data_IF_479275895061
#
_entry.id   IF_479275895061
#
_cell.length_a   1.000
_cell.length_b   1.000
_cell.length_c   1.000
_cell.angle_alpha   90.00
_cell.angle_beta   90.00
_cell.angle_gamma   90.00
#
_symmetry.space_group_name_H-M   'P 1'
#
loop_
_entity.id
_entity.type
_entity.pdbx_description
1 polymer ?
#
# COMPACT_ATOMS: atom_id res chain seq x y z
N UNK A 1 -45.66 -34.57 -30.09
CA UNK A 1 -45.03 -33.23 -28.98
C UNK A 1 -43.34 -33.79 -28.76
N UNK A 2 -42.76 -33.14 -29.05
CA UNK A 2 -41.17 -32.88 -28.63
C UNK A 2 -40.92 -32.65 -27.60
N UNK A 3 -40.57 -33.04 -27.04
CA UNK A 3 -39.88 -32.31 -25.37
C UNK A 3 -38.35 -32.73 -25.56
N UNK A 4 -37.49 -31.53 -25.59
CA UNK A 4 -36.13 -31.39 -25.26
C UNK A 4 -35.91 -31.26 -23.87
N UNK A 5 -35.16 -32.14 -22.91
CA UNK A 5 -34.88 -31.33 -22.28
C UNK A 5 -33.29 -30.88 -22.01
N UNK A 6 -33.20 -29.98 -21.17
CA UNK A 6 -31.84 -29.11 -21.24
C UNK A 6 -31.06 -30.09 -21.08
N UNK A 7 -29.46 -29.19 -21.21
CA UNK A 7 -28.37 -29.95 -20.34
C UNK A 7 -28.19 -29.69 -18.81
N UNK A 8 -27.06 -30.11 -18.18
CA UNK A 8 -26.37 -29.93 -16.39
C UNK A 8 -25.95 -28.90 -16.94
N UNK A 9 -26.50 -27.33 -15.90
CA UNK A 9 -25.43 -26.28 -15.78
C UNK A 9 -23.63 -26.41 -15.55
N UNK A 10 -22.59 -25.89 -15.60
CA UNK A 10 -21.41 -25.86 -14.96
C UNK A 10 -21.67 -25.43 -13.58
N UNK A 11 -21.12 -26.54 -12.37
CA UNK A 11 -21.04 -26.35 -11.08
C UNK A 11 -19.84 -25.10 -10.75
N UNK A 12 -19.55 -24.69 -11.62
CA UNK A 12 -18.51 -23.64 -10.81
C UNK A 12 -17.59 -24.02 -9.43
N UNK A 13 -17.03 -23.37 -8.63
CA UNK A 13 -16.47 -23.25 -7.81
C UNK A 13 -15.71 -23.93 -7.64
N UNK A 14 -15.11 -23.16 -8.40
CA UNK A 14 -13.09 -23.47 -8.60
C UNK A 14 -12.75 -21.92 -8.02
N UNK A 15 -11.34 -22.22 -7.53
CA UNK A 15 -10.48 -21.44 -6.74
C UNK A 15 -9.15 -20.82 -7.58
N UNK A 16 -8.96 -19.62 -7.49
CA UNK A 16 -7.53 -18.67 -7.78
C UNK A 16 -7.36 -18.63 -6.69
N UNK A 17 -5.86 -18.30 -6.35
CA UNK A 17 -4.96 -17.20 -5.51
C UNK A 17 -4.10 -16.15 -6.18
N UNK A 18 -4.21 -15.16 -5.90
CA UNK A 18 -2.79 -14.13 -6.32
C UNK A 18 -2.52 -13.74 -5.01
N UNK A 19 -1.38 -13.31 -4.92
CA UNK A 19 -0.47 -12.49 -3.79
C UNK A 19 0.60 -11.56 -4.35
N UNK A 20 0.33 -9.96 -4.01
CA UNK A 20 1.39 -9.58 -4.48
C UNK A 20 1.83 -8.42 -2.67
N UNK A 21 3.23 -8.02 -2.94
CA UNK A 21 3.25 -7.21 -1.90
C UNK A 21 3.42 -5.77 -2.51
N UNK A 22 2.55 -5.31 -1.84
CA UNK A 22 2.64 -3.43 -1.78
C UNK A 22 4.69 -3.16 -2.64
N UNK A 23 3.96 -2.03 -3.36
CA UNK A 23 5.80 -1.13 -3.91
C UNK A 23 6.39 -0.51 -2.80
N UNK A 24 8.04 -0.24 -3.06
CA UNK A 24 8.22 0.80 -2.48
C UNK A 24 8.25 2.41 -3.32
N UNK A 25 7.90 3.32 -2.47
CA UNK A 25 7.65 4.75 -3.14
C UNK A 25 8.87 5.23 -3.10
N UNK A 26 9.84 4.86 -2.96
CA UNK A 26 11.49 5.43 -2.82
C UNK A 26 12.59 4.26 -3.45
N UNK A 27 12.08 3.01 -4.41
CA UNK A 27 12.81 1.87 -4.86
C UNK A 27 14.56 2.16 -4.64
N UNK A 28 15.24 1.30 -4.04
CA UNK A 28 16.42 1.69 -4.50
C UNK A 28 17.03 0.35 -5.57
N UNK A 29 18.17 0.32 -5.63
CA UNK A 29 18.96 -0.65 -6.10
C UNK A 29 18.35 -2.54 -5.65
N UNK A 30 17.87 -3.43 -6.61
CA UNK A 30 17.09 -4.37 -6.52
C UNK A 30 15.40 -4.19 -4.99
N UNK A 31 14.82 -3.02 -4.85
CA UNK A 31 13.57 -2.93 -4.62
C UNK A 31 12.42 -2.56 -5.54
N UNK A 32 11.08 -3.14 -5.52
CA UNK A 32 10.30 -3.17 -6.23
C UNK A 32 9.32 -2.02 -6.18
N UNK A 33 9.21 -1.07 -6.99
CA UNK A 33 8.14 0.21 -6.62
C UNK A 33 7.20 -0.34 -7.37
N UNK A 34 6.29 0.70 -7.37
CA UNK A 34 4.76 0.72 -7.92
C UNK A 34 4.93 0.81 -9.33
N UNK A 35 4.34 0.45 -10.39
CA UNK A 35 3.51 -0.41 -9.95
C UNK A 35 3.94 -1.98 -9.76
N UNK A 36 2.81 -2.80 -8.89
CA UNK A 36 2.97 -4.07 -8.64
C UNK A 36 1.78 -4.91 -9.51
N UNK A 37 1.92 -5.98 -9.74
CA UNK A 37 0.73 -6.26 -10.46
C UNK A 37 0.94 -8.35 -10.20
N UNK A 38 0.23 -8.98 -10.03
CA UNK A 38 -0.39 -10.25 -9.82
C UNK A 38 -1.15 -11.07 -10.94
N UNK A 39 -0.91 -12.09 -11.21
CA UNK A 39 -2.12 -12.93 -12.35
C UNK A 39 -2.42 -14.86 -11.79
N UNK A 40 -3.24 -14.98 -11.96
CA UNK A 40 -3.82 -16.38 -11.85
C UNK A 40 -4.57 -16.82 -12.87
N UNK A 41 -4.41 -18.14 -13.31
CA UNK A 41 -6.01 -18.50 -14.25
C UNK A 41 -6.26 -19.55 -13.34
N UNK A 42 -7.89 -19.58 -13.71
CA UNK A 42 -8.62 -20.50 -13.07
C UNK A 42 -8.99 -21.51 -14.71
N UNK A 43 -9.42 -22.43 -14.48
CA UNK A 43 -10.05 -23.48 -15.42
C UNK A 43 -11.27 -23.49 -14.91
N UNK A 44 -12.24 -23.51 -15.82
CA UNK A 44 -13.99 -23.37 -15.48
C UNK A 44 -14.11 -24.71 -15.74
N UNK A 45 -14.76 -26.12 -15.80
CA UNK A 45 -15.36 -27.06 -16.42
C UNK A 45 -16.67 -26.91 -16.44
N UNK A 46 -16.67 -26.97 -18.15
CA UNK A 46 -17.86 -27.08 -18.75
C UNK A 46 -18.93 -28.32 -18.45
N UNK A 47 -20.23 -27.74 -17.92
CA UNK A 47 -21.28 -28.66 -18.22
C UNK A 47 -21.61 -29.72 -18.80
N UNK A 48 -22.96 -29.76 -19.31
CA UNK A 48 -23.24 -30.12 -20.46
C UNK A 48 -22.86 -29.55 -21.98
N UNK A 49 -23.03 -28.16 -22.07
CA UNK A 49 -22.63 -27.30 -22.66
C UNK A 49 -21.63 -26.38 -22.24
N UNK A 50 -20.98 -26.05 -24.01
CA UNK A 50 -20.02 -25.10 -23.48
C UNK A 50 -19.98 -23.76 -23.17
N UNK A 51 -18.87 -23.56 -22.46
CA UNK A 51 -18.89 -22.00 -21.83
C UNK A 51 -18.44 -21.02 -22.95
N UNK A 52 -19.07 -19.99 -22.92
CA UNK A 52 -18.62 -18.86 -23.46
C UNK A 52 -18.04 -17.79 -22.50
N UNK A 53 -16.31 -17.64 -23.36
CA UNK A 53 -15.29 -16.96 -23.16
C UNK A 53 -15.69 -14.97 -22.74
N UNK A 54 -16.85 -14.80 -23.36
CA UNK A 54 -17.04 -13.50 -23.78
C UNK A 54 -17.47 -12.75 -22.84
N UNK A 55 -18.61 -14.30 -21.73
CA UNK A 55 -19.59 -13.92 -20.94
C UNK A 55 -18.79 -13.86 -19.25
N UNK A 56 -17.80 -13.96 -19.41
CA UNK A 56 -16.68 -13.32 -17.95
C UNK A 56 -17.27 -12.08 -17.64
N UNK A 57 -17.53 -12.46 -16.12
CA UNK A 57 -17.74 -11.29 -15.47
C UNK A 57 -18.08 -11.35 -13.91
N UNK A 58 -17.72 -10.25 -13.29
CA UNK A 58 -17.82 -10.53 -11.59
C UNK A 58 -18.88 -11.06 -11.29
N UNK A 59 -19.46 -11.72 -10.56
CA UNK A 59 -20.81 -12.28 -10.50
C UNK A 59 -21.82 -11.00 -9.47
N UNK A 60 -22.48 -10.60 -10.92
CA UNK A 60 -23.56 -9.51 -10.59
C UNK A 60 -24.34 -9.56 -8.79
N UNK A 61 -24.96 -10.38 -8.67
CA UNK A 61 -25.45 -10.59 -7.34
C UNK A 61 -24.48 -10.09 -6.29
N UNK A 62 -22.96 -10.17 -5.86
CA UNK A 62 -21.98 -10.06 -5.38
C UNK A 62 -21.67 -8.79 -5.62
N UNK A 63 -21.56 -8.34 -6.66
CA UNK A 63 -20.90 -6.90 -7.35
C UNK A 63 -21.07 -5.35 -6.70
N UNK A 64 -22.30 -5.81 -6.39
CA UNK A 64 -22.26 -4.04 -5.38
C UNK A 64 -21.68 -4.31 -3.89
N UNK A 65 -21.82 -5.22 -3.67
CA UNK A 65 -21.16 -5.40 -1.78
C UNK A 65 -19.66 -5.42 -2.10
N UNK A 66 -19.03 -6.32 -3.11
CA UNK A 66 -17.26 -6.20 -3.22
C UNK A 66 -17.54 -4.61 -3.34
N UNK A 67 -17.82 -4.50 -4.61
CA UNK A 67 -18.15 -2.20 -4.78
C UNK A 67 -17.84 -1.24 -3.24
N UNK A 68 -18.93 -1.88 -2.32
CA UNK A 68 -19.21 -0.74 -1.26
C UNK A 68 -18.11 -1.47 -0.33
N UNK A 69 -17.64 -2.71 -0.19
CA UNK A 69 -16.34 -2.60 1.00
C UNK A 69 -15.77 -2.87 0.19
N UNK A 70 -15.04 -2.59 -0.99
CA UNK A 70 -13.80 -1.77 -1.62
C UNK A 70 -13.51 -0.37 -0.87
N UNK A 71 -14.61 0.34 -1.58
CA UNK A 71 -15.07 1.79 -1.55
C UNK A 71 -14.90 2.53 0.53
N UNK A 72 -15.14 1.26 1.05
CA UNK A 72 -15.51 1.97 2.75
C UNK A 72 -14.66 1.10 3.54
N UNK A 73 -13.64 0.46 2.82
CA UNK A 73 -12.47 -0.02 3.88
C UNK A 73 -11.50 0.17 3.16
N UNK A 74 -10.68 0.39 1.70
CA UNK A 74 -9.89 0.66 1.15
C UNK A 74 -9.56 1.90 0.86
N UNK A 75 -8.45 2.75 1.34
CA UNK A 75 -8.15 4.53 0.98
C UNK A 75 -6.58 4.20 0.18
N UNK A 76 -6.57 5.71 -0.25
CA UNK A 76 -5.29 5.28 -0.53
C UNK A 76 -4.05 5.78 0.59
N UNK A 77 -2.72 5.50 0.21
CA UNK A 77 -1.51 5.57 1.56
C UNK A 77 -1.58 6.93 2.59
N UNK A 78 -2.54 8.01 1.36
CA UNK A 78 -2.63 9.64 2.12
C UNK A 78 -3.94 9.89 2.66
N UNK A 79 -4.93 8.84 3.05
CA UNK A 79 -6.20 8.45 3.27
C UNK A 79 -6.96 9.43 2.56
N UNK A 80 -7.03 8.91 1.15
CA UNK A 80 -8.02 9.31 0.54
C UNK A 80 -8.70 8.26 0.01
N UNK A 81 -9.52 8.93 0.23
CA UNK A 81 -11.58 7.94 -0.67
C UNK A 81 -10.83 7.59 -1.87
N UNK A 82 -11.06 6.09 -2.46
CA UNK A 82 -10.87 5.64 -3.46
C UNK A 82 -12.75 5.09 -4.13
N UNK A 83 -12.31 5.86 -5.19
CA UNK A 83 -14.29 5.31 -6.07
C UNK A 83 -13.73 4.18 -6.76
N UNK A 84 -14.29 2.90 -6.68
CA UNK A 84 -14.74 2.10 -7.34
C UNK A 84 -15.75 1.67 -8.43
N UNK A 85 -15.26 1.24 -9.80
CA UNK A 85 -16.33 0.43 -10.36
C UNK A 85 -16.24 -0.21 -11.63
N UNK A 86 -17.06 -0.96 -12.26
CA UNK A 86 -16.70 -2.03 -12.70
C UNK A 86 -17.41 -1.89 -14.13
N UNK A 87 -16.52 -1.99 -15.14
CA UNK A 87 -17.23 -2.14 -16.59
C UNK A 87 -17.23 -3.70 -17.42
N UNK A 88 -18.67 -4.14 -17.16
CA UNK A 88 -18.53 -5.95 -17.84
C UNK A 88 -18.38 -5.58 -19.03
N UNK A 89 -18.10 -4.63 -19.76
CA UNK A 89 -18.03 -4.77 -21.54
C UNK A 89 -16.36 -4.85 -21.45
N UNK A 90 -15.35 -4.31 -20.82
CA UNK A 90 -14.13 -5.06 -20.53
C UNK A 90 -13.69 -5.52 -19.51
N UNK A 91 -14.56 -6.58 -18.81
CA UNK A 91 -13.69 -7.06 -17.52
C UNK A 91 -13.11 -6.55 -16.39
N UNK A 92 -13.32 -4.87 -16.22
CA UNK A 92 -12.47 -4.29 -15.75
C UNK A 92 -13.39 -3.36 -14.38
N UNK A 93 -12.63 -3.92 -12.92
CA UNK A 93 -13.10 -3.50 -11.75
C UNK A 93 -12.04 -2.33 -11.59
N UNK A 94 -11.89 -1.26 -11.56
CA UNK A 94 -10.69 -0.25 -11.14
C UNK A 94 -11.58 0.73 -10.28
N UNK A 95 -10.49 1.35 -9.18
CA UNK A 95 -10.30 2.06 -8.51
C UNK A 95 -9.82 3.23 -8.39
N UNK A 96 -10.38 4.39 -8.84
CA UNK A 96 -9.56 5.75 -8.97
C UNK A 96 -9.94 6.95 -7.79
N UNK A 97 -9.18 7.76 -7.79
CA UNK A 97 -9.05 8.93 -6.50
C UNK A 97 -10.14 9.78 -6.99
N UNK A 98 -10.16 10.69 -6.57
CA UNK A 98 -11.14 11.97 -6.85
C UNK A 98 -10.95 12.76 -8.21
N UNK A 99 -9.28 13.15 -8.61
CA UNK A 99 -8.79 13.81 -9.42
C UNK A 99 -8.94 12.71 -10.79
N UNK A 100 -9.45 11.02 -10.70
CA UNK A 100 -8.97 10.15 -11.67
C UNK A 100 -8.33 9.63 -11.99
N UNK A 101 -7.23 9.23 -10.70
CA UNK A 101 -5.59 8.81 -10.88
C UNK A 101 -6.81 7.16 -10.56
N UNK A 102 -5.53 6.59 -11.24
CA UNK A 102 -5.84 4.69 -10.99
C UNK A 102 -4.95 4.51 -9.56
N UNK A 103 -5.50 3.87 -8.68
CA UNK A 103 -4.67 3.37 -7.21
C UNK A 103 -4.84 1.90 -7.80
N UNK A 104 -6.10 0.81 -8.53
CA UNK A 104 -5.77 -0.60 -8.37
C UNK A 104 -6.85 -0.83 -9.22
N UNK A 105 -6.56 -1.66 -9.94
CA UNK A 105 -7.43 -2.26 -11.06
C UNK A 105 -7.04 -3.96 -11.12
N UNK A 106 -8.66 -4.90 -11.22
CA UNK A 106 -8.81 -6.05 -11.04
C UNK A 106 -9.17 -6.32 -12.96
N UNK A 107 -8.42 -7.53 -13.70
CA UNK A 107 -9.44 -7.58 -14.87
C UNK A 107 -9.42 -8.98 -15.33
N UNK A 108 -10.59 -9.10 -15.93
CA UNK A 108 -10.90 -10.70 -15.82
C UNK A 108 -10.43 -11.01 -17.66
N UNK A 109 -9.95 -11.65 -17.79
CA UNK A 109 -10.17 -12.27 -19.61
C UNK A 109 -9.85 -13.71 -19.44
N UNK A 110 -10.82 -14.39 -20.55
CA UNK A 110 -11.04 -15.34 -20.66
C UNK A 110 -10.66 -16.09 -22.16
N UNK A 111 -10.26 -17.05 -22.37
CA UNK A 111 -9.97 -18.00 -23.06
C UNK A 111 -10.33 -19.28 -23.26
N UNK A 112 -10.85 -20.07 -24.46
CA UNK A 112 -11.20 -21.19 -24.90
C UNK A 112 -10.63 -22.39 -24.63
N UNK A 113 -10.20 -23.21 -23.31
CA UNK A 113 -9.61 -24.03 -23.07
C UNK A 113 -9.21 -25.27 -24.49
N UNK A 114 -7.95 -25.83 -24.15
CA UNK A 114 -7.94 -27.02 -25.52
C UNK A 114 -8.94 -27.88 -25.94
N UNK A 115 -9.69 -28.16 -24.66
CA UNK A 115 -10.43 -29.05 -25.29
C UNK A 115 -11.57 -28.57 -26.14
N UNK A 116 -11.98 -27.21 -26.42
CA UNK A 116 -13.14 -26.32 -26.78
C UNK A 116 -14.23 -26.52 -25.88
N UNK A 117 -14.30 -26.78 -24.70
CA UNK A 117 -15.84 -26.68 -24.09
C UNK A 117 -15.45 -25.81 -22.53
N UNK A 118 -14.55 -25.90 -21.83
CA UNK A 118 -14.30 -25.32 -20.60
C UNK A 118 -13.57 -24.02 -21.25
N UNK A 119 -13.44 -23.24 -20.57
CA UNK A 119 -12.66 -22.09 -20.07
C UNK A 119 -11.33 -21.44 -19.47
N UNK A 120 -10.23 -21.00 -19.34
CA UNK A 120 -9.25 -20.79 -18.90
C UNK A 120 -9.72 -18.96 -18.36
N UNK A 121 -10.10 -18.49 -17.33
CA UNK A 121 -10.44 -17.44 -17.09
C UNK A 121 -8.86 -17.09 -15.96
N UNK A 122 -7.92 -15.80 -16.96
CA UNK A 122 -7.36 -15.31 -16.40
C UNK A 122 -7.83 -13.89 -15.87
N UNK A 123 -7.07 -13.67 -14.32
CA UNK A 123 -7.30 -12.22 -13.58
C UNK A 123 -6.10 -11.82 -13.23
N UNK A 124 -6.17 -10.77 -13.48
CA UNK A 124 -4.97 -9.68 -13.31
C UNK A 124 -5.55 -8.62 -12.42
N UNK A 125 -4.27 -8.00 -11.03
CA UNK A 125 -4.43 -7.11 -10.35
C UNK A 125 -3.13 -6.22 -10.83
N UNK A 126 -3.55 -5.18 -10.77
CA UNK A 126 -2.37 -4.04 -10.97
C UNK A 126 -2.62 -2.99 -9.77
N UNK A 127 -1.65 -2.84 -9.24
CA UNK A 127 -1.88 -1.80 -8.09
C UNK A 127 -0.51 -0.73 -8.26
N UNK A 128 -1.05 0.19 -8.65
CA UNK A 128 -0.43 1.57 -8.68
C UNK A 128 0.34 2.47 -7.62
N UNK A 129 -0.92 2.38 -6.48
CA UNK A 129 -0.47 3.28 -5.25
C UNK A 129 -0.98 2.53 -4.17
N UNK A 130 0.00 3.05 -2.95
CA UNK A 130 -0.04 2.50 -1.60
C UNK A 130 -1.41 2.26 -1.27
N UNK A 131 -2.02 1.15 -0.66
CA UNK A 131 -3.58 0.86 -0.07
C UNK A 131 -3.51 0.80 1.18
N UNK A 132 -4.21 1.87 1.87
CA UNK A 132 -4.24 2.35 3.29
C UNK A 132 -5.93 1.27 3.65
N UNK A 133 -6.17 0.14 4.79
CA UNK A 133 -7.29 -0.47 5.02
C UNK A 133 -7.92 -0.05 6.08
N UNK A 134 -9.36 0.23 6.44
CA UNK A 134 -9.44 0.64 8.18
C UNK A 134 -10.35 -1.18 8.41
N UNK A 135 -9.84 -1.78 9.50
CA UNK A 135 -10.33 -3.08 9.62
C UNK A 135 -12.06 -2.50 10.32
N UNK A 136 -12.86 -3.08 9.90
CA UNK A 136 -14.03 -2.80 10.29
C UNK A 136 -14.79 -3.79 11.12
N UNK A 137 -13.58 -5.05 10.69
CA UNK A 137 -14.02 -6.31 11.65
C UNK A 137 -15.68 -6.99 10.95
N UNK A 138 -15.78 -6.26 9.69
CA UNK A 138 -17.13 -7.32 9.65
C UNK A 138 -16.63 -8.36 7.88
N UNK A 139 -16.77 -9.49 8.61
CA UNK A 139 -15.82 -10.51 7.50
C UNK A 139 -16.92 -10.29 6.56
N UNK A 140 -16.35 -9.77 5.24
CA UNK A 140 -16.92 -9.80 3.96
C UNK A 140 -16.15 -10.54 2.69
N UNK A 141 -16.35 -10.12 1.66
CA UNK A 141 -15.45 -10.13 0.03
C UNK A 141 -14.12 -9.37 0.48
N UNK A 142 -14.00 -8.10 1.22
CA UNK A 142 -12.55 -7.39 1.53
C UNK A 142 -12.57 -7.99 3.23
N UNK A 143 -11.58 -7.74 3.30
CA UNK A 143 -10.96 -8.47 4.84
C UNK A 143 -9.48 -7.78 4.89
N UNK A 144 -8.94 -7.04 6.09
CA UNK A 144 -7.59 -6.96 6.32
C UNK A 144 -7.57 -7.80 7.88
N UNK A 145 -6.27 -8.39 7.70
CA UNK A 145 -5.93 -8.97 9.27
C UNK A 145 -4.25 -9.06 8.94
N UNK A 146 -3.76 -8.66 9.95
CA UNK A 146 -2.27 -8.68 10.39
C UNK A 146 -1.46 -8.41 8.71
N UNK A 147 -1.43 -6.59 8.80
CA UNK A 147 -0.80 -6.52 6.95
C UNK A 147 -1.25 -6.63 6.20
N UNK A 148 -2.17 -7.90 5.45
CA UNK A 148 -2.66 -8.23 4.57
C UNK A 148 -4.10 -7.44 3.91
N UNK A 149 -4.32 -7.40 2.78
CA UNK A 149 -5.32 -7.31 2.44
C UNK A 149 -6.15 -8.04 2.01
N UNK A 150 -7.26 -8.76 1.74
CA UNK A 150 -7.36 -9.53 0.93
C UNK A 150 -8.97 -9.79 0.50
N UNK A 151 -8.98 -9.26 -0.73
CA UNK A 151 -10.31 -9.28 -1.82
C UNK A 151 -10.70 -10.51 -2.48
N UNK A 152 -11.74 -11.25 -2.27
CA UNK A 152 -12.75 -12.29 -2.81
C UNK A 152 -13.36 -11.68 -4.04
N UNK A 153 -13.22 -12.33 -5.33
CA UNK A 153 -13.37 -12.00 -6.79
C UNK A 153 -14.20 -12.91 -7.10
N UNK A 154 -15.40 -13.05 -7.14
CA UNK A 154 -16.64 -13.99 -7.58
C UNK A 154 -16.62 -13.81 -8.96
N UNK A 155 -16.69 -14.32 -9.82
CA UNK A 155 -16.99 -14.60 -11.37
C UNK A 155 -18.15 -15.68 -11.79
N UNK A 156 -18.34 -15.04 -12.78
CA UNK A 156 -19.68 -16.10 -13.05
C UNK A 156 -19.12 -15.99 -14.79
N UNK A 157 -19.76 -17.24 -15.81
CA UNK A 157 -19.62 -16.99 -16.73
C UNK A 157 -20.87 -17.67 -17.51
N UNK A 158 -21.48 -17.71 -18.76
CA UNK A 158 -22.85 -18.18 -19.29
C UNK A 158 -21.69 -19.57 -20.27
N UNK A 159 -22.64 -20.32 -19.95
CA UNK A 159 -22.68 -21.48 -21.23
C UNK A 159 -23.21 -20.78 -22.69
N UNK A 160 -23.51 -22.08 -23.71
CA UNK A 160 -23.87 -21.31 -25.16
C UNK A 160 -25.51 -21.12 -25.62
N UNK A 161 -26.23 -21.41 -24.21
CA UNK A 161 -27.60 -21.30 -24.46
C UNK A 161 -27.99 -20.62 -22.90
N UNK A 162 -27.00 -20.01 -22.58
CA UNK A 162 -27.12 -18.83 -21.20
C UNK A 162 -27.46 -19.20 -20.31
N UNK A 163 -27.23 -19.76 -19.67
CA UNK A 163 -26.96 -20.61 -18.21
C UNK A 163 -25.92 -20.18 -17.48
N UNK A 164 -25.93 -19.63 -16.30
CA UNK A 164 -24.70 -19.30 -15.52
C UNK A 164 -24.28 -20.58 -14.87
N UNK A 165 -22.88 -20.29 -14.34
CA UNK A 165 -22.75 -21.18 -13.49
C UNK A 165 -23.72 -21.58 -11.85
N UNK A 166 -23.79 -22.53 -11.50
CA UNK A 166 -24.52 -23.54 -10.23
C UNK A 166 -23.72 -22.19 -9.30
N UNK A 167 -22.73 -21.93 -8.84
CA UNK A 167 -21.72 -21.21 -8.33
C UNK A 167 -20.70 -20.88 -8.73
N UNK A 168 -20.59 -19.53 -8.36
CA UNK A 168 -19.66 -18.67 -8.95
C UNK A 168 -18.22 -19.41 -8.39
N UNK A 169 -17.00 -19.24 -9.18
CA UNK A 169 -15.86 -19.57 -9.15
C UNK A 169 -14.99 -18.27 -8.38
N UNK A 170 -14.15 -18.58 -7.86
CA UNK A 170 -13.77 -17.44 -6.69
C UNK A 170 -12.12 -17.10 -7.17
N UNK A 171 -11.69 -15.84 -6.85
CA UNK A 171 -10.29 -15.76 -6.56
C UNK A 171 -9.86 -14.65 -5.91
N UNK A 172 -8.84 -15.36 -5.06
CA UNK A 172 -8.62 -14.49 -3.81
C UNK A 172 -7.45 -13.64 -3.88
N UNK A 173 -7.15 -12.61 -3.96
CA UNK A 173 -6.35 -11.76 -4.22
C UNK A 173 -6.15 -11.31 -2.56
N UNK A 174 -4.66 -11.75 -2.43
CA UNK A 174 -4.02 -11.28 -1.00
C UNK A 174 -2.78 -9.62 -1.74
N UNK A 175 -2.96 -9.04 -1.29
CA UNK A 175 -1.84 -7.79 -1.08
C UNK A 175 -1.01 -7.69 0.44
N UNK A 176 -0.21 -7.88 0.50
CA UNK A 176 0.53 -8.29 1.37
C UNK A 176 1.53 -6.18 1.77
N UNK A 177 1.30 -5.60 2.93
CA UNK A 177 1.94 -4.28 2.75
C UNK A 177 3.72 -5.04 2.67
N UNK A 178 4.22 -3.73 2.32
CA UNK A 178 5.45 -3.32 2.15
C UNK A 178 6.70 -3.67 3.26
N UNK A 179 7.58 -2.95 2.59
CA UNK A 179 8.73 -2.20 3.84
C UNK A 179 8.15 -1.11 4.68
N UNK A 180 8.45 -1.72 5.56
CA UNK A 180 8.50 -0.25 6.59
C UNK A 180 9.52 0.77 6.33
N UNK A 181 9.13 2.03 6.68
CA UNK A 181 10.08 3.07 6.89
C UNK A 181 11.57 2.61 7.28
N UNK A 182 12.72 3.45 6.99
CA UNK A 182 13.86 2.74 7.29
C UNK A 182 15.17 3.98 6.90
N UNK A 183 15.29 4.37 7.99
CA UNK A 183 17.04 5.23 8.05
C UNK A 183 18.09 4.30 7.59
N UNK A 184 19.17 5.46 6.32
CA UNK A 184 19.98 5.00 6.27
C UNK A 184 20.98 5.36 7.52
N UNK A 185 22.34 5.55 6.96
CA UNK A 185 23.55 5.76 7.94
C UNK A 185 23.89 7.54 7.66
N UNK A 186 23.43 8.41 8.24
CA UNK A 186 24.49 9.91 8.28
C UNK A 186 25.19 10.01 8.83
N UNK A 187 26.42 10.70 8.33
CA UNK A 187 27.26 10.98 8.74
C UNK A 187 27.96 12.08 9.24
N UNK A 188 26.45 12.75 9.83
CA UNK A 188 26.77 13.97 10.38
C UNK A 188 26.56 15.05 9.68
N UNK A 189 26.87 16.34 10.79
CA UNK A 189 27.31 17.80 10.05
C UNK A 189 28.63 17.94 11.17
N UNK A 190 29.12 18.69 10.05
CA UNK A 190 30.37 19.84 11.00
C UNK A 190 29.86 21.41 11.35
N UNK A 191 30.22 21.45 12.43
CA UNK A 191 29.87 22.81 12.72
C UNK A 191 31.19 23.43 13.43
N UNK A 192 32.07 24.51 12.86
CA UNK A 192 32.86 25.06 13.50
C UNK A 192 32.59 26.94 14.18
N UNK A 193 32.13 26.55 15.37
CA UNK A 193 31.54 27.82 15.83
C UNK A 193 32.11 28.68 15.95
N UNK A 194 33.49 29.52 15.60
CA UNK A 194 34.64 30.15 15.64
C UNK A 194 33.89 30.73 13.93
N UNK A 195 33.72 30.16 13.13
CA UNK A 195 33.15 30.87 11.89
C UNK A 195 31.86 30.94 11.38
N UNK A 196 30.46 29.69 12.36
CA UNK A 196 29.74 29.65 11.80
C UNK A 196 28.69 30.10 13.05
N UNK A 197 29.03 30.82 14.06
CA UNK A 197 28.03 31.01 15.14
C UNK A 197 26.55 31.59 14.64
N UNK A 198 26.06 31.49 14.86
CA UNK A 198 24.17 31.72 14.25
C UNK A 198 23.90 31.82 12.88
N UNK A 199 24.54 30.26 12.62
CA UNK A 199 24.47 30.10 10.94
C UNK A 199 23.35 29.16 11.40
N UNK A 200 22.59 28.36 10.39
CA UNK A 200 21.81 27.70 9.82
C UNK A 200 23.11 26.65 8.90
N UNK A 201 23.10 25.60 9.53
CA UNK A 201 23.95 24.35 8.73
C UNK A 201 23.02 23.25 8.34
N UNK A 202 23.15 22.73 7.21
CA UNK A 202 22.17 21.79 6.82
C UNK A 202 22.73 20.17 7.01
N UNK A 203 21.92 19.55 7.76
CA UNK A 203 22.49 17.95 7.25
C UNK A 203 21.50 17.05 6.67
N UNK A 204 21.48 16.04 6.30
CA UNK A 204 20.48 14.33 5.83
C UNK A 204 20.58 13.51 6.49
N UNK A 205 19.83 13.32 7.40
CA UNK A 205 19.36 11.41 6.93
C UNK A 205 18.99 10.69 6.27
N UNK A 206 19.77 9.95 5.49
CA UNK A 206 18.99 8.86 4.08
C UNK A 206 18.26 8.16 4.95
N UNK A 207 16.81 8.07 4.13
CA UNK A 207 15.76 7.65 4.12
C UNK A 207 15.33 6.76 3.31
N UNK A 208 15.13 5.55 3.47
CA UNK A 208 14.06 4.85 2.49
C UNK A 208 12.47 4.64 3.14
N UNK A 209 11.54 5.25 2.76
CA UNK A 209 10.36 5.40 2.99
C UNK A 209 9.29 4.01 2.87
N UNK A 210 9.48 3.05 2.16
CA UNK A 210 9.22 1.90 1.81
C UNK A 210 8.03 1.67 1.15
N UNK A 211 7.07 1.31 1.79
CA UNK A 211 5.78 1.50 0.62
C UNK A 211 4.22 2.64 1.24
N UNK A 212 4.77 2.82 2.57
CA UNK A 212 4.11 4.19 2.70
C UNK A 212 4.76 5.62 3.09
N UNK A 213 4.19 6.73 3.02
CA UNK A 213 4.59 7.81 3.62
C UNK A 213 4.69 7.93 4.73
N UNK A 214 5.87 8.81 5.29
CA UNK A 214 6.09 8.62 6.83
C UNK A 214 4.91 9.89 7.31
N UNK A 215 4.34 9.83 8.29
CA UNK A 215 3.22 10.45 9.28
C UNK A 215 3.83 11.41 9.97
N UNK A 216 5.16 10.97 10.61
CA UNK A 216 6.15 11.45 11.61
C UNK A 216 7.23 11.43 11.74
N UNK A 217 8.35 11.72 11.97
CA UNK A 217 10.19 11.90 12.38
C UNK A 217 9.65 13.01 13.96
N UNK A 218 10.22 12.08 14.69
CA UNK A 218 10.45 13.02 16.01
C UNK A 218 12.03 12.72 16.31
N UNK A 219 12.75 13.22 17.48
CA UNK A 219 13.84 12.81 18.39
C UNK A 219 13.30 11.93 19.05
N UNK A 220 14.13 10.67 19.60
CA UNK A 220 13.99 10.23 20.87
C UNK A 220 14.04 10.96 21.57
N UNK A 221 13.32 10.33 23.45
CA UNK A 221 13.41 11.63 24.38
C UNK A 221 14.64 11.83 25.05
N UNK A 222 15.23 10.31 24.78
CA UNK A 222 16.62 10.63 25.73
C UNK A 222 17.68 10.35 24.84
N UNK A 223 18.16 11.32 25.07
CA UNK A 223 20.06 11.83 24.24
C UNK A 223 20.83 11.78 25.21
N UNK A 224 21.62 11.01 25.75
CA UNK A 224 22.40 10.13 26.37
C UNK A 224 23.80 10.89 25.58
N UNK A 225 24.15 11.07 24.62
CA UNK A 225 24.62 11.76 23.60
C UNK A 225 25.22 13.23 24.00
N UNK A 226 24.17 13.79 24.35
CA UNK A 226 24.06 15.14 25.04
C UNK A 226 24.61 15.77 26.09
N UNK A 227 24.36 14.45 27.33
CA UNK A 227 24.59 14.58 28.86
C UNK A 227 25.77 15.09 29.42
N UNK A 228 26.87 15.00 28.10
CA UNK A 228 28.48 15.83 28.77
C UNK A 228 28.73 16.89 27.88
N UNK A 229 27.61 17.71 27.49
CA UNK A 229 28.11 18.94 27.07
C UNK A 229 28.10 19.99 27.47
N UNK A 230 29.00 21.20 27.61
CA UNK A 230 28.89 22.49 28.35
C UNK A 230 28.77 23.46 27.45
N UNK A 231 28.31 24.58 28.24
CA UNK A 231 28.50 26.00 27.48
C UNK A 231 29.17 26.71 28.67
N UNK A 232 30.15 27.29 28.17
CA UNK A 232 31.45 28.54 29.38
C UNK A 232 31.69 27.65 30.42
N UNK A 233 31.73 26.36 29.98
CA UNK A 233 32.31 25.32 31.17
C UNK A 233 30.74 25.50 31.95
N UNK A 234 29.74 25.41 31.96
CA UNK A 234 28.56 25.05 33.07
C UNK A 234 28.06 24.04 32.02
N UNK A 235 27.35 23.15 32.82
CA UNK A 235 26.70 22.09 32.47
C UNK A 235 25.33 22.02 31.80
N UNK A 236 24.91 21.73 30.28
CA UNK A 236 23.84 22.38 29.44
C UNK A 236 22.43 21.20 29.95
N UNK A 237 21.33 21.58 29.49
CA UNK A 237 20.22 20.80 29.89
C UNK A 237 19.77 20.68 27.96
N UNK A 238 18.52 20.08 27.79
CA UNK A 238 18.00 19.94 26.42
C UNK A 238 16.82 19.73 26.67
N UNK A 239 15.72 19.88 25.82
CA UNK A 239 14.28 19.68 25.45
C UNK A 239 14.25 19.17 24.15
N UNK A 240 13.79 17.72 24.31
CA UNK A 240 12.95 18.02 22.92
C UNK A 240 11.56 17.58 22.73
N UNK A 241 10.76 18.13 21.68
CA UNK A 241 9.91 18.51 21.41
C UNK A 241 9.40 18.12 19.90
N UNK A 242 9.06 16.83 19.66
CA UNK A 242 8.59 16.45 18.72
C UNK A 242 10.00 16.18 17.53
N UNK A 243 9.94 17.36 16.29
CA UNK A 243 10.85 17.19 15.19
C UNK A 243 12.01 18.13 15.95
N UNK A 244 12.07 18.84 16.89
CA UNK A 244 12.90 20.03 17.49
C UNK A 244 13.23 19.70 18.65
N UNK A 245 14.90 19.31 18.56
CA UNK A 245 15.83 19.28 19.92
C UNK A 245 16.38 20.64 20.36
N UNK A 246 16.30 21.17 21.37
CA UNK A 246 17.27 22.65 21.80
C UNK A 246 18.01 21.87 23.09
N UNK A 247 19.48 22.20 23.44
CA UNK A 247 19.97 22.61 23.63
C UNK A 247 20.27 23.39 24.52
N UNK A 248 20.34 24.05 25.84
CA UNK A 248 20.04 24.84 26.54
C UNK A 248 21.60 25.48 27.42
N UNK A 249 21.91 26.11 27.78
CA UNK A 249 22.97 26.80 29.41
C UNK A 249 22.17 26.69 30.73
N UNK A 250 22.93 27.09 31.35
CA UNK A 250 22.69 27.18 32.62
C UNK A 250 21.91 28.49 32.97
N UNK A 251 21.42 29.59 31.92
CA UNK A 251 20.64 30.78 31.76
C UNK A 251 19.46 30.76 31.23
N UNK A 252 19.18 28.77 30.75
CA UNK A 252 17.58 28.46 30.38
C UNK A 252 17.28 29.31 29.08
N UNK A 253 19.16 29.64 28.44
CA UNK A 253 19.16 30.25 26.94
C UNK A 253 19.41 29.31 25.56
N UNK A 254 18.74 29.19 24.63
CA UNK A 254 19.17 28.26 23.74
C UNK A 254 20.46 28.47 23.46
N UNK A 255 21.40 27.46 22.89
CA UNK A 255 23.01 27.49 22.35
C UNK A 255 22.80 26.22 21.50
N UNK A 256 22.54 25.32 21.16
CA UNK A 256 22.46 24.87 19.63
C UNK A 256 20.30 24.08 19.73
N UNK A 257 20.28 24.28 18.66
CA UNK A 257 18.59 24.06 17.79
C UNK A 257 18.89 22.87 17.07
N UNK A 258 18.41 21.96 16.64
CA UNK A 258 18.33 20.94 15.71
C UNK A 258 16.77 21.03 14.91
N UNK A 259 16.85 21.01 14.02
CA UNK A 259 15.22 20.80 13.33
C UNK A 259 15.27 19.79 12.53
N UNK A 260 14.47 18.34 12.65
CA UNK A 260 14.10 17.62 11.19
C UNK A 260 12.71 17.57 10.66
N UNK A 261 13.00 17.43 9.39
CA UNK A 261 11.75 17.45 8.85
C UNK A 261 12.00 15.67 7.94
N UNK A 262 10.30 15.80 7.51
CA UNK A 262 9.88 14.11 7.20
C UNK A 262 10.56 13.14 6.12
N UNK A 263 11.41 14.43 5.16
CA UNK A 263 12.25 13.36 3.92
C UNK A 263 13.46 13.13 4.52
N UNK A 264 14.09 13.20 5.91
CA UNK A 264 15.28 13.37 6.65
C UNK A 264 16.25 14.49 6.68
N UNK A 265 15.94 15.42 5.83
CA UNK A 265 16.68 16.74 5.68
C UNK A 265 16.74 17.36 6.98
N UNK A 266 17.75 17.95 7.71
CA UNK A 266 17.82 18.46 9.30
C UNK A 266 18.77 19.74 8.89
N UNK A 267 18.08 20.96 10.30
CA UNK A 267 18.68 22.07 9.97
C UNK A 267 19.53 21.62 11.51
N UNK A 268 20.80 22.36 11.99
CA UNK A 268 21.43 22.49 13.16
C UNK A 268 21.84 24.52 12.92
N UNK A 269 21.30 24.96 14.03
CA UNK A 269 21.93 26.62 14.88
C UNK A 269 22.25 26.31 15.68
N UNK A 270 23.60 26.68 16.02
CA UNK A 270 24.39 27.35 17.17
C UNK A 270 24.87 28.65 17.09
N UNK A 271 24.18 29.12 18.33
CA UNK A 271 24.14 30.48 18.83
C UNK A 271 25.08 30.59 20.13
N UNK A 272 25.89 30.03 20.68
CA UNK A 272 26.34 29.73 21.87
C UNK A 272 27.65 28.81 21.73
N UNK A 273 28.56 29.07 22.80
CA UNK A 273 29.66 28.44 22.43
C UNK A 273 29.23 27.24 23.46
N UNK A 274 29.19 25.99 22.83
CA UNK A 274 29.31 24.62 23.37
C UNK A 274 30.50 23.97 23.38
N UNK A 275 31.05 23.66 24.55
CA UNK A 275 32.01 22.44 24.61
C UNK A 275 31.68 21.08 24.80
N UNK A 276 32.22 20.43 23.85
CA UNK A 276 32.41 18.93 23.98
C UNK A 276 33.21 17.92 24.40
N UNK A 277 33.32 17.05 25.42
CA UNK A 277 34.34 16.47 26.04
C UNK A 277 34.91 15.65 24.74
N UNK A 278 36.49 15.33 25.20
CA UNK A 278 37.35 15.07 23.85
C UNK A 278 36.78 13.37 24.11
#
# INVERSE_FOLDING_TARGET
MITINDGADASGNEHGEITITEGDLTPQAGEQGYPVSGTTTVVIEAGADRLNPETVIIDSDQLTKLIDELSSELTTGDNQAISFSYDSATGQLVGVTADGEQVVAVSLDAVQAANGHDIDVTVTINQDKPLNHTDTGVDGLVDSVNDKITIDVPIQVQDTDGDWLQKPANVDITIVDGANPEFGTDSGTTIDETTQNGQVITGDVPLNVGSDAIHQLDFNADQPDLASLTSNGAATTFTVNGNVLTVVDSDNKPVMVVTIAKDGSYTVEVTGPIDQND
#
